data_IF_366262756483
#
_entry.id   IF_366262756483
#
_cell.length_a   1.000
_cell.length_b   1.000
_cell.length_c   1.000
_cell.angle_alpha   90.00
_cell.angle_beta   90.00
_cell.angle_gamma   90.00
#
_symmetry.space_group_name_H-M   'P 1'
#
loop_
_entity.id
_entity.type
_entity.pdbx_description
1 polymer ?
#
# COMPACT_ATOMS: atom_id res chain seq x y z
N UNK A 1 6.54 -5.18 8.19
CA UNK A 1 7.45 -3.58 7.98
C UNK A 1 8.84 -3.59 6.99
N UNK A 2 8.84 -2.46 6.06
CA UNK A 2 10.02 -2.47 5.73
C UNK A 2 10.91 -1.59 5.97
N UNK A 3 12.38 -1.12 5.98
CA UNK A 3 12.65 -0.35 7.05
C UNK A 3 14.11 0.18 5.54
N UNK A 4 14.14 1.61 5.06
CA UNK A 4 15.04 1.74 3.92
C UNK A 4 16.46 1.57 4.70
N UNK A 5 16.60 1.85 6.23
CA UNK A 5 18.05 2.22 6.49
C UNK A 5 17.82 1.68 7.67
N UNK A 6 19.28 0.89 8.26
CA UNK A 6 19.31 0.20 9.38
C UNK A 6 20.48 0.28 10.75
N UNK A 7 20.46 0.56 11.52
CA UNK A 7 21.58 0.53 12.39
C UNK A 7 22.24 -1.17 12.91
N UNK A 8 23.61 -1.27 12.63
CA UNK A 8 23.92 -2.10 12.93
C UNK A 8 25.21 -2.15 13.66
N UNK A 9 25.10 -2.84 14.90
CA UNK A 9 26.48 -2.69 16.05
C UNK A 9 27.60 -3.45 15.15
N UNK A 10 28.87 -2.60 15.24
CA UNK A 10 29.93 -3.31 14.97
C UNK A 10 30.47 -3.85 16.08
N UNK A 11 31.93 -4.41 15.49
CA UNK A 11 32.54 -5.50 17.10
C UNK A 11 32.90 -4.57 18.36
N UNK A 12 32.80 -3.37 18.19
CA UNK A 12 33.05 -2.17 19.58
C UNK A 12 31.57 -1.89 20.00
N UNK A 13 30.63 -2.50 19.48
CA UNK A 13 28.93 -1.94 19.84
C UNK A 13 28.53 -0.57 19.50
N UNK A 14 29.59 -0.09 18.58
CA UNK A 14 28.83 1.41 18.09
C UNK A 14 28.37 0.88 16.73
N UNK A 15 26.97 1.35 16.63
CA UNK A 15 26.18 1.50 15.90
C UNK A 15 26.52 2.67 14.64
N UNK A 16 26.37 1.95 13.24
CA UNK A 16 26.31 2.70 12.52
C UNK A 16 25.23 2.15 11.37
N UNK A 17 25.07 3.40 10.19
CA UNK A 17 23.81 2.92 9.94
C UNK A 17 24.33 2.31 8.51
N UNK A 18 23.71 1.05 7.67
CA UNK A 18 23.53 0.62 6.71
C UNK A 18 22.72 0.65 5.46
N UNK A 19 23.28 1.19 4.83
CA UNK A 19 21.87 1.53 3.31
C UNK A 19 21.07 0.09 2.44
N UNK A 20 20.41 0.09 2.80
CA UNK A 20 19.85 -0.81 2.35
C UNK A 20 17.64 -0.93 2.29
N UNK A 21 17.34 -2.09 1.87
CA UNK A 21 16.18 -2.05 2.23
C UNK A 21 16.32 -3.38 3.00
N UNK A 22 15.67 -3.64 4.05
CA UNK A 22 15.42 -4.30 5.22
C UNK A 22 13.67 -5.07 6.02
N UNK A 23 13.60 -6.23 5.76
CA UNK A 23 12.31 -6.41 6.09
C UNK A 23 12.33 -7.06 6.93
N UNK A 24 11.13 -6.58 8.25
CA UNK A 24 11.32 -7.29 9.39
C UNK A 24 9.80 -8.23 9.55
N UNK A 25 9.15 -9.30 10.40
CA UNK A 25 8.36 -9.61 10.71
C UNK A 25 7.78 -8.48 12.02
N UNK A 26 6.32 -8.17 11.93
CA UNK A 26 6.39 -6.57 12.48
C UNK A 26 5.68 -7.40 13.84
N UNK A 27 5.68 -8.39 14.36
CA UNK A 27 5.44 -9.42 16.13
C UNK A 27 6.70 -9.78 16.56
N UNK A 28 7.87 -10.38 15.51
CA UNK A 28 8.85 -10.95 15.88
C UNK A 28 9.72 -9.55 16.16
N UNK A 29 9.64 -8.94 15.57
CA UNK A 29 10.79 -8.09 14.96
C UNK A 29 12.42 -8.64 14.33
N UNK A 30 11.58 -9.66 13.86
CA UNK A 30 13.13 -10.45 13.26
C UNK A 30 12.42 -10.31 11.56
N UNK A 31 14.39 -10.20 10.85
CA UNK A 31 14.47 -10.09 9.65
C UNK A 31 14.21 -10.71 8.74
N UNK A 32 13.31 -10.91 7.81
CA UNK A 32 12.57 -11.80 7.11
C UNK A 32 13.15 -11.31 5.36
N UNK A 33 13.94 -12.73 4.77
CA UNK A 33 13.89 -12.87 3.51
C UNK A 33 12.64 -12.58 2.64
N UNK A 34 12.34 -11.20 1.96
CA UNK A 34 11.25 -10.53 1.53
C UNK A 34 11.73 -9.93 0.80
N UNK A 35 11.41 -9.49 -1.47
CA UNK A 35 11.90 -8.24 -1.55
C UNK A 35 10.73 -8.28 -2.77
N UNK A 36 10.52 -7.35 -2.82
CA UNK A 36 9.38 -6.52 -4.09
C UNK A 36 10.61 -6.69 -5.11
N UNK A 37 10.33 -6.35 -6.47
CA UNK A 37 11.07 -5.43 -7.48
C UNK A 37 11.14 -4.30 -7.33
N UNK A 38 10.42 -3.72 -6.59
CA UNK A 38 10.75 -2.21 -6.47
C UNK A 38 10.79 -2.05 -4.80
N UNK A 39 11.71 -0.87 -4.22
CA UNK A 39 11.47 -0.53 -2.36
C UNK A 39 10.32 -0.21 -2.11
N UNK A 40 9.44 -1.37 -1.23
CA UNK A 40 8.04 -0.83 -0.77
C UNK A 40 7.75 -0.25 -0.60
N UNK A 41 8.39 1.04 -0.47
CA UNK A 41 8.01 2.39 -0.01
C UNK A 41 8.11 3.50 -1.30
N UNK A 42 8.63 2.63 -2.45
CA UNK A 42 8.04 3.32 -3.81
C UNK A 42 6.65 2.83 -4.04
N UNK A 43 6.42 1.65 -3.39
CA UNK A 43 5.01 0.99 -3.91
C UNK A 43 4.17 1.58 -2.67
N UNK A 44 2.50 2.33 -3.68
CA UNK A 44 1.65 2.27 -2.87
C UNK A 44 0.88 1.21 -2.56
N UNK A 45 -0.05 0.32 -1.11
CA UNK A 45 0.00 -1.11 -0.90
C UNK A 45 -2.37 -0.31 -1.45
N UNK A 46 -2.64 -1.61 -1.87
CA UNK A 46 -4.03 -1.14 -2.13
C UNK A 46 -4.82 -2.41 -1.95
N UNK A 47 -6.07 -3.15 -1.56
CA UNK A 47 -6.44 -4.07 -1.93
C UNK A 47 -7.48 -4.26 -2.91
N UNK A 48 -6.68 -4.32 -4.14
CA UNK A 48 -7.49 -3.83 -5.14
C UNK A 48 -9.00 -4.98 -5.66
N UNK A 49 -8.58 -6.24 -5.33
CA UNK A 49 -9.65 -7.47 -5.33
C UNK A 49 -10.65 -8.03 -4.22
N UNK A 50 -10.33 -7.15 -2.99
CA UNK A 50 -10.92 -7.66 -1.81
C UNK A 50 -10.73 -8.61 -1.15
N UNK A 51 -9.90 -9.44 -1.52
CA UNK A 51 -9.46 -10.73 -0.54
C UNK A 51 -8.59 -10.20 0.93
N UNK A 52 -8.15 -8.90 1.00
CA UNK A 52 -7.94 -8.22 2.24
C UNK A 52 -6.23 -8.41 2.34
N UNK A 53 -5.63 -8.64 1.07
CA UNK A 53 -4.45 -9.01 1.19
C UNK A 53 -3.87 -7.49 0.54
N UNK A 54 -2.48 -7.14 0.33
CA UNK A 54 -2.48 -5.81 -0.56
C UNK A 54 -2.06 -5.99 -1.83
N UNK A 55 -2.18 -5.64 -3.19
CA UNK A 55 -1.30 -5.15 -3.83
C UNK A 55 -0.68 -4.04 -3.92
N UNK A 56 0.13 -4.26 -4.64
CA UNK A 56 1.32 -2.65 -4.97
C UNK A 56 1.20 -2.05 -5.93
N UNK A 57 0.91 -0.64 -6.38
CA UNK A 57 1.16 0.10 -7.39
C UNK A 57 2.55 0.55 -7.20
N UNK A 58 2.82 0.09 -8.41
CA UNK A 58 4.23 0.00 -8.41
C UNK A 58 4.56 1.79 -9.61
N UNK A 59 5.85 2.40 -9.10
CA UNK A 59 6.35 3.60 -9.79
C UNK A 59 6.15 4.00 -11.44
N UNK A 60 6.12 2.84 -11.68
CA UNK A 60 6.55 2.33 -13.17
C UNK A 60 5.18 1.88 -13.67
N UNK A 61 4.21 2.07 -13.04
CA UNK A 61 2.93 1.46 -14.04
C UNK A 61 2.09 0.34 -13.31
N UNK A 62 3.21 -0.57 -13.13
CA UNK A 62 2.73 -1.52 -12.75
C UNK A 62 1.78 -1.95 -11.42
N UNK A 63 0.87 -3.02 -11.62
CA UNK A 63 0.47 -3.46 -10.38
C UNK A 63 0.99 -4.94 -10.16
N UNK A 64 1.27 -4.80 -9.10
CA UNK A 64 1.94 -5.62 -8.57
C UNK A 64 1.47 -7.18 -7.34
N UNK A 65 1.23 -7.78 -7.26
CA UNK A 65 0.67 -9.15 -6.36
C UNK A 65 1.65 -8.83 -4.75
N UNK A 66 1.02 -9.81 -3.58
CA UNK A 66 1.91 -9.74 -2.75
C UNK A 66 3.42 -10.23 -2.79
N UNK A 67 3.52 -11.00 -3.89
CA UNK A 67 4.84 -11.88 -4.32
C UNK A 67 5.55 -11.04 -5.39
N UNK A 68 5.37 -9.70 -5.75
CA UNK A 68 6.03 -8.98 -7.22
C UNK A 68 5.87 -9.94 -8.01
N UNK A 69 4.61 -10.52 -8.39
CA UNK A 69 4.17 -10.53 -9.62
C UNK A 69 3.18 -9.96 -10.03
N UNK A 70 4.01 -8.88 -11.31
CA UNK A 70 2.79 -8.34 -12.42
C UNK A 70 1.27 -8.86 -12.54
N UNK A 71 0.66 -8.52 -11.91
CA UNK A 71 -0.89 -8.80 -12.64
C UNK A 71 -1.51 -7.43 -13.11
N UNK A 72 -1.41 -6.39 -13.51
CA UNK A 72 -2.23 -5.10 -14.35
C UNK A 72 -1.00 -3.94 -14.41
N UNK A 73 -1.31 -3.03 -14.95
CA UNK A 73 -0.64 -2.07 -15.97
C UNK A 73 -1.77 -0.21 -15.59
N UNK A 74 -1.18 0.30 -14.61
CA UNK A 74 -1.98 1.82 -15.30
C UNK A 74 -1.08 2.73 -15.84
N UNK A 75 -1.87 4.07 -15.69
CA UNK A 75 -1.09 5.32 -16.44
C UNK A 75 -1.26 6.59 -16.18
N UNK A 76 -0.62 7.32 -15.51
CA UNK A 76 -0.98 8.57 -14.64
C UNK A 76 -0.25 8.48 -13.02
N UNK A 77 -0.65 9.19 -12.59
CA UNK A 77 -0.40 9.63 -11.05
C UNK A 77 -1.28 9.14 -10.32
N UNK A 78 -1.27 7.99 -9.40
CA UNK A 78 -1.78 7.38 -8.41
C UNK A 78 -2.15 8.68 -7.77
N UNK A 79 -3.30 9.42 -7.25
CA UNK A 79 -3.48 10.35 -6.02
C UNK A 79 -4.26 9.80 -5.00
N UNK A 80 -4.87 8.85 -5.13
CA UNK A 80 -5.90 8.50 -4.44
C UNK A 80 -6.60 6.58 -3.75
N UNK A 81 -6.47 5.94 -2.76
CA UNK A 81 -6.83 4.87 -2.90
C UNK A 81 -7.43 4.82 -1.62
N UNK A 82 -8.20 3.60 -1.28
CA UNK A 82 -9.36 2.81 -0.90
C UNK A 82 -10.74 2.66 -1.49
N UNK A 83 -11.71 2.50 -0.52
CA UNK A 83 -13.04 2.61 -1.31
C UNK A 83 -13.43 3.71 -1.63
N UNK A 84 -13.41 3.98 -2.25
CA UNK A 84 -13.63 5.57 -3.59
C UNK A 84 -15.15 5.36 -3.79
N UNK A 85 -15.54 4.23 -4.16
CA UNK A 85 -16.99 4.00 -4.79
C UNK A 85 -17.62 2.61 -3.91
N UNK A 86 -18.79 2.72 -4.05
CA UNK A 86 -19.61 1.44 -3.36
C UNK A 86 -19.25 0.10 -4.49
N UNK A 87 -17.85 -0.19 -5.46
CA UNK A 87 -17.51 -0.93 -6.30
C UNK A 87 -16.67 -2.20 -4.71
N UNK A 88 -16.73 -3.38 -4.92
CA UNK A 88 -15.92 -4.40 -4.30
C UNK A 88 -14.55 -4.11 -4.87
N UNK A 89 -13.72 -4.25 -3.39
CA UNK A 89 -12.13 -3.99 -3.84
C UNK A 89 -11.59 -3.16 -3.55
N UNK A 90 -10.62 -1.96 -2.74
CA UNK A 90 -10.20 -0.82 -3.23
C UNK A 90 -9.96 -0.03 -4.15
N UNK A 91 -10.15 0.67 -4.12
CA UNK A 91 -10.08 1.38 -5.97
C UNK A 91 -9.04 2.69 -6.06
N UNK A 92 -8.27 3.20 -7.10
CA UNK A 92 -7.03 3.88 -7.07
C UNK A 92 -8.04 4.89 -8.17
N UNK A 93 -7.65 6.75 -7.45
CA UNK A 93 -7.85 7.78 -8.24
C UNK A 93 -6.68 7.73 -9.06
N UNK A 94 -6.81 8.47 -10.49
CA UNK A 94 -5.76 8.73 -11.30
C UNK A 94 -5.56 10.17 -11.76
N UNK A 95 -5.04 10.96 -12.30
CA UNK A 95 -4.79 12.07 -12.87
C UNK A 95 -4.16 11.75 -14.60
N UNK A 96 -5.17 12.09 -14.91
CA UNK A 96 -4.15 12.29 -16.33
C UNK A 96 -4.74 13.58 -17.12
N UNK A 97 -3.70 14.61 -17.12
CA UNK A 97 -3.87 15.78 -17.64
C UNK A 97 -4.77 16.43 -16.96
N UNK A 98 -6.35 16.65 -17.44
CA UNK A 98 -7.07 17.57 -16.88
C UNK A 98 -8.02 16.80 -16.71
N UNK A 99 -7.95 15.13 -16.36
CA UNK A 99 -9.02 13.97 -16.46
C UNK A 99 -8.83 13.23 -15.02
N UNK A 100 -9.83 12.92 -14.07
CA UNK A 100 -9.58 12.02 -13.73
C UNK A 100 -10.13 10.80 -13.78
N UNK A 101 -9.91 9.36 -12.96
CA UNK A 101 -9.94 8.48 -13.67
C UNK A 101 -10.14 7.67 -12.09
N UNK A 102 -10.91 6.52 -11.99
CA UNK A 102 -11.21 6.12 -11.01
C UNK A 102 -11.18 4.47 -11.73
N UNK A 103 -9.85 3.54 -11.01
CA UNK A 103 -9.17 2.44 -11.40
C UNK A 103 -10.07 1.50 -9.90
N UNK A 104 -11.07 0.41 -10.99
CA UNK A 104 -11.41 -0.68 -9.90
C UNK A 104 -11.25 -2.03 -10.78
N UNK A 105 -10.87 -3.38 -9.40
CA UNK A 105 -10.94 -4.47 -10.18
C UNK A 105 -12.48 -5.00 -10.54
N UNK A 106 -12.73 -5.18 -11.53
CA UNK A 106 -14.46 -5.19 -11.80
C UNK A 106 -14.69 -7.04 -11.26
N UNK A 107 -13.41 -7.87 -11.40
CA UNK A 107 -13.81 -9.18 -10.46
C UNK A 107 -14.07 -9.15 -9.02
N UNK A 108 -14.15 -8.12 -8.15
CA UNK A 108 -13.24 -7.90 -6.82
C UNK A 108 -14.33 -8.16 -6.11
N UNK A 109 -14.35 -9.37 -4.66
CA UNK A 109 -15.03 -9.59 -3.99
C UNK A 109 -14.78 -8.98 -2.71
N UNK A 110 -15.74 -8.65 -2.19
CA UNK A 110 -15.13 -7.92 -0.55
C UNK A 110 -15.46 -9.46 0.45
N UNK A 111 -13.84 -9.75 0.72
CA UNK A 111 -13.75 -10.85 1.60
C UNK A 111 -14.25 -10.31 2.71
N UNK A 112 -13.71 -11.39 4.28
CA UNK A 112 -14.55 -10.91 5.35
C UNK A 112 -13.11 -10.17 6.25
N UNK A 113 -11.89 -10.37 5.64
CA UNK A 113 -10.98 -8.88 6.33
C UNK A 113 -11.14 -8.09 5.82
N UNK A 114 -11.89 -7.47 4.30
CA UNK A 114 -11.80 -6.45 3.99
C UNK A 114 -13.05 -5.58 4.63
N UNK A 115 -14.17 -6.80 5.07
CA UNK A 115 -15.63 -6.15 5.37
C UNK A 115 -15.07 -5.77 6.73
N UNK A 116 -14.35 -6.91 7.50
CA UNK A 116 -14.24 -6.31 9.17
C UNK A 116 -13.19 -4.68 8.99
N UNK A 117 -12.13 -4.76 8.29
CA UNK A 117 -11.42 -3.51 8.10
C UNK A 117 -11.77 -2.40 8.16
N UNK A 118 -12.96 -2.26 7.14
CA UNK A 118 -14.09 -1.11 6.76
C UNK A 118 -15.44 -1.08 7.87
N UNK A 119 -15.10 -2.11 8.34
CA UNK A 119 -16.54 -1.96 9.68
C UNK A 119 -15.68 -0.85 10.77
N UNK A 120 -13.92 -1.13 10.64
CA UNK A 120 -13.95 0.12 12.12
C UNK A 120 -13.81 1.90 11.84
N UNK A 121 -14.96 2.19 12.77
CA UNK A 121 -14.89 3.37 12.82
C UNK A 121 -14.03 4.28 12.22
N UNK A 122 -12.89 4.46 12.67
CA UNK A 122 -11.90 4.94 12.60
C UNK A 122 -11.26 5.08 11.16
N UNK A 123 -11.43 4.17 10.37
CA UNK A 123 -10.78 3.68 9.33
C UNK A 123 -11.99 5.15 8.34
N UNK A 124 -13.20 4.65 8.60
CA UNK A 124 -14.23 5.21 7.68
C UNK A 124 -14.01 6.46 7.87
N UNK A 125 -13.93 6.91 9.18
CA UNK A 125 -13.44 8.81 9.07
C UNK A 125 -12.61 8.98 8.65
N UNK A 126 -11.20 8.47 8.65
CA UNK A 126 -10.25 8.89 8.05
C UNK A 126 -10.25 8.73 6.61
N UNK A 127 -11.20 8.14 5.85
CA UNK A 127 -11.06 7.75 4.93
C UNK A 127 -12.08 9.17 4.09
N UNK A 128 -12.82 9.23 4.87
CA UNK A 128 -13.94 10.90 4.85
C UNK A 128 -12.96 12.19 4.94
N UNK A 129 -11.92 12.06 6.20
CA UNK A 129 -10.95 13.13 6.35
C UNK A 129 -10.30 13.18 5.15
N UNK A 130 -9.43 12.30 4.09
CA UNK A 130 -8.96 12.26 3.48
C UNK A 130 -9.50 12.92 1.75
N UNK A 131 -10.32 12.50 1.83
CA UNK A 131 -11.75 12.55 0.73
C UNK A 131 -12.01 14.52 0.57
N UNK A 132 -12.27 14.75 2.06
CA UNK A 132 -12.36 16.35 2.02
C UNK A 132 -11.11 17.07 1.69
N UNK A 133 -9.94 16.48 1.74
CA UNK A 133 -8.54 17.39 1.43
C UNK A 133 -8.00 17.73 2.67
N UNK A 134 -8.23 17.21 3.76
CA UNK A 134 -8.02 17.96 4.85
C UNK A 134 -6.04 17.16 5.50
N UNK A 135 -5.62 15.91 4.59
CA UNK A 135 -5.10 15.65 5.07
C UNK A 135 -3.84 15.25 3.84
N UNK A 136 -3.08 15.89 3.16
CA UNK A 136 -2.09 16.03 2.34
C UNK A 136 -0.90 14.91 2.17
N UNK A 137 -0.89 14.43 3.60
CA UNK A 137 0.73 13.43 4.04
C UNK A 137 0.24 12.03 3.87
N UNK A 138 -1.11 11.46 3.70
CA UNK A 138 -1.60 10.00 3.48
C UNK A 138 -2.39 10.16 2.31
N UNK A 139 -1.88 9.45 1.37
CA UNK A 139 -2.65 9.37 0.26
C UNK A 139 -2.92 7.64 0.48
N UNK A 140 -3.26 7.28 1.53
CA UNK A 140 -3.36 5.50 1.78
C UNK A 140 -4.10 5.69 3.04
N UNK A 141 -4.71 4.98 3.47
CA UNK A 141 -6.01 4.55 4.27
C UNK A 141 -5.81 2.71 4.49
N UNK A 142 -5.04 2.31 3.63
CA UNK A 142 -4.46 0.87 3.69
C UNK A 142 -4.03 0.83 5.01
N UNK A 143 -4.84 0.17 6.02
CA UNK A 143 -4.12 -0.70 7.05
C UNK A 143 -4.15 -2.26 6.75
N UNK A 144 -3.07 -2.06 6.22
CA UNK A 144 -2.60 -3.86 5.88
C UNK A 144 -2.43 -4.68 6.95
N UNK A 145 -2.80 -5.77 6.65
CA UNK A 145 -2.01 -7.18 7.01
C UNK A 145 -1.33 -7.58 5.91
#
# INVERSE_FOLDING_TARGET
>A
MAMRQHFVPDDSGFEHEVDGIFYFDAFTGKEVDYSLPYPGYLCEPIDLDGDGYHEFLAPDGKVLDRHGKQIASYTGTPMRMGKLTDHSGEQFMIARGTAFEIIADTDARDGEIMKMRYAIPYLTFMQKLMASGYNAIGSQISCGV
#
